data_IF_624920396991
#
_entry.id   IF_624920396991
#
_cell.length_a   1.000
_cell.length_b   1.000
_cell.length_c   1.000
_cell.angle_alpha   90.00
_cell.angle_beta   90.00
_cell.angle_gamma   90.00
#
_symmetry.space_group_name_H-M   'P 1'
#
loop_
_entity.id
_entity.type
_entity.pdbx_description
1 polymer ?
#
# COMPACT_ATOMS: atom_id res chain seq x y z
N UNK A 1 -30.31 -35.82 21.22
CA UNK A 1 -29.99 -34.80 20.00
C UNK A 1 -31.86 -34.24 19.89
N UNK A 2 -31.80 -32.92 19.68
CA UNK A 2 -33.25 -32.22 19.26
C UNK A 2 -33.91 -32.72 18.26
N UNK A 3 -35.27 -33.03 19.02
CA UNK A 3 -36.24 -33.92 18.33
C UNK A 3 -36.89 -33.51 17.44
N UNK A 4 -37.19 -31.81 17.13
CA UNK A 4 -37.20 -30.96 15.72
C UNK A 4 -35.80 -30.55 15.46
N UNK A 5 -35.47 -30.50 13.70
CA UNK A 5 -34.40 -30.52 13.20
C UNK A 5 -33.95 -28.92 13.25
N UNK A 6 -33.50 -28.26 13.37
CA UNK A 6 -32.77 -27.20 13.60
C UNK A 6 -32.43 -26.26 12.01
N UNK A 7 -32.85 -25.36 11.49
CA UNK A 7 -32.99 -24.30 10.64
C UNK A 7 -34.55 -24.34 9.54
N UNK A 8 -34.78 -23.23 9.51
CA UNK A 8 -36.58 -22.94 8.90
C UNK A 8 -36.74 -23.96 7.95
N UNK A 9 -36.29 -24.28 6.76
CA UNK A 9 -36.38 -25.32 5.92
C UNK A 9 -36.61 -26.60 6.41
N UNK A 10 -35.52 -27.29 7.28
CA UNK A 10 -35.73 -28.99 7.60
C UNK A 10 -36.98 -28.62 8.86
N UNK A 11 -37.39 -27.38 9.85
CA UNK A 11 -38.74 -27.72 10.45
C UNK A 11 -39.92 -27.80 9.51
N UNK A 12 -39.94 -26.99 9.04
CA UNK A 12 -41.43 -27.31 7.61
C UNK A 12 -41.32 -28.43 7.16
N UNK A 13 -40.13 -29.05 6.47
CA UNK A 13 -39.93 -30.49 5.78
C UNK A 13 -40.80 -31.73 6.91
N UNK A 14 -40.04 -31.18 8.54
CA UNK A 14 -39.96 -32.29 9.60
C UNK A 14 -41.44 -32.53 9.67
N UNK A 15 -42.04 -31.16 9.31
CA UNK A 15 -43.99 -31.35 9.99
C UNK A 15 -44.85 -31.36 9.09
N UNK A 16 -44.42 -31.26 7.57
CA UNK A 16 -44.81 -31.95 6.70
C UNK A 16 -45.32 -33.57 6.13
N UNK A 17 -43.97 -33.98 6.71
CA UNK A 17 -44.45 -35.74 6.89
C UNK A 17 -44.63 -36.54 7.68
N UNK A 18 -45.17 -35.41 8.46
CA UNK A 18 -45.71 -36.02 10.01
C UNK A 18 -47.04 -35.57 10.07
N UNK A 19 -47.76 -34.77 10.33
CA UNK A 19 -48.99 -34.02 10.28
C UNK A 19 -49.82 -34.92 10.25
N UNK A 20 -50.02 -35.21 8.84
CA UNK A 20 -50.90 -36.47 7.97
C UNK A 20 -51.07 -38.08 9.05
N UNK A 21 -49.46 -38.19 9.18
CA UNK A 21 -50.05 -39.33 10.31
C UNK A 21 -50.53 -39.06 11.53
N UNK A 22 -49.79 -38.32 12.34
CA UNK A 22 -50.35 -37.66 13.46
C UNK A 22 -51.89 -36.92 13.20
N UNK A 23 -52.73 -36.68 12.05
CA UNK A 23 -53.96 -36.74 11.88
C UNK A 23 -54.91 -38.17 11.77
N UNK A 24 -54.34 -38.78 11.37
CA UNK A 24 -54.69 -40.27 10.75
C UNK A 24 -54.49 -41.05 12.50
N UNK A 25 -53.73 -40.61 13.02
CA UNK A 25 -53.37 -41.60 13.98
C UNK A 25 -53.56 -40.67 15.80
N UNK A 26 -54.80 -39.44 15.30
CA UNK A 26 -54.56 -38.57 16.87
C UNK A 26 -55.69 -39.23 18.17
N UNK A 27 -56.86 -40.22 17.61
CA UNK A 27 -57.02 -40.80 18.72
C UNK A 27 -56.73 -42.03 19.78
N UNK A 28 -55.67 -42.29 18.89
CA UNK A 28 -54.94 -43.52 19.39
C UNK A 28 -53.50 -42.53 20.19
N UNK A 29 -52.61 -41.86 19.88
CA UNK A 29 -52.36 -41.09 20.40
C UNK A 29 -52.39 -39.93 21.28
N UNK A 30 -53.86 -39.88 21.85
CA UNK A 30 -54.21 -38.93 22.86
C UNK A 30 -54.30 -37.49 22.61
N UNK A 31 -53.92 -36.72 20.89
CA UNK A 31 -54.09 -35.84 20.30
C UNK A 31 -54.99 -35.20 19.98
N UNK A 32 -54.93 -33.94 20.23
CA UNK A 32 -56.76 -33.03 20.06
C UNK A 32 -56.78 -33.11 18.84
N UNK A 33 -57.81 -33.47 17.91
CA UNK A 33 -57.42 -33.29 16.10
C UNK A 33 -57.62 -31.51 15.95
N UNK A 34 -58.46 -30.79 16.50
CA UNK A 34 -58.28 -29.63 16.27
C UNK A 34 -56.54 -28.95 16.18
N UNK A 35 -56.41 -29.27 17.16
CA UNK A 35 -54.42 -28.80 17.52
C UNK A 35 -54.11 -29.12 15.86
N UNK A 36 -54.29 -30.34 15.65
CA UNK A 36 -52.87 -31.19 14.63
C UNK A 36 -54.10 -30.53 13.50
N UNK A 37 -55.36 -30.22 12.53
CA UNK A 37 -55.57 -28.99 11.85
C UNK A 37 -54.99 -28.10 11.80
N UNK A 38 -54.72 -27.63 12.80
CA UNK A 38 -54.42 -26.07 13.22
C UNK A 38 -53.07 -26.20 12.64
N UNK A 39 -52.04 -27.08 13.41
CA UNK A 39 -50.84 -28.03 13.08
C UNK A 39 -50.56 -27.64 11.14
N UNK A 40 -51.47 -28.37 10.87
CA UNK A 40 -51.33 -29.05 9.49
C UNK A 40 -51.26 -27.26 8.36
N UNK A 41 -52.61 -26.48 9.00
CA UNK A 41 -52.35 -24.48 8.49
C UNK A 41 -51.16 -24.23 8.07
N UNK A 42 -51.07 -24.39 9.89
CA UNK A 42 -49.50 -23.11 10.02
C UNK A 42 -48.26 -23.96 9.40
N UNK A 43 -48.26 -25.20 9.04
CA UNK A 43 -47.12 -26.01 8.09
C UNK A 43 -47.39 -25.40 6.81
N UNK A 44 -48.46 -25.58 6.25
CA UNK A 44 -48.93 -24.73 4.42
C UNK A 44 -48.21 -23.53 4.44
N UNK A 45 -49.25 -22.78 5.73
CA UNK A 45 -48.38 -21.06 5.15
C UNK A 45 -46.98 -21.01 5.57
N UNK A 46 -46.37 -21.39 6.44
CA UNK A 46 -44.81 -21.53 6.35
C UNK A 46 -44.39 -21.93 5.25
N UNK A 47 -45.14 -23.02 4.60
CA UNK A 47 -44.34 -23.37 3.22
C UNK A 47 -44.72 -22.66 2.34
N UNK A 48 -45.58 -21.77 2.54
CA UNK A 48 -45.85 -20.53 1.30
C UNK A 48 -45.12 -19.25 1.27
N UNK A 49 -44.68 -19.07 2.89
CA UNK A 49 -44.40 -17.71 3.04
C UNK A 49 -42.65 -18.32 2.84
N UNK A 50 -42.50 -19.30 2.99
CA UNK A 50 -41.10 -19.56 2.75
C UNK A 50 -40.23 -19.27 1.14
N UNK A 51 -41.52 -19.76 0.60
CA UNK A 51 -41.22 -19.92 -1.04
C UNK A 51 -41.16 -18.61 -1.78
N UNK A 52 -42.19 -17.48 -1.39
CA UNK A 52 -42.31 -16.62 -1.23
C UNK A 52 -41.02 -15.61 -1.05
N UNK A 53 -40.04 -15.62 0.29
CA UNK A 53 -39.24 -15.32 0.64
C UNK A 53 -37.91 -15.95 0.14
N UNK A 54 -37.91 -16.98 -0.79
CA UNK A 54 -36.39 -17.25 -1.57
C UNK A 54 -37.11 -16.11 -3.03
N UNK A 55 -38.37 -16.25 -3.69
CA UNK A 55 -38.45 -15.95 -5.15
C UNK A 55 -37.86 -14.06 -4.77
N UNK A 56 -38.24 -13.41 -3.60
CA UNK A 56 -38.03 -11.99 -3.29
C UNK A 56 -36.63 -12.22 -3.26
N UNK A 57 -35.84 -12.85 -2.46
CA UNK A 57 -34.49 -12.55 -2.31
C UNK A 57 -33.57 -13.05 -3.83
N UNK A 58 -34.44 -13.71 -4.87
CA UNK A 58 -33.59 -13.92 -5.85
C UNK A 58 -33.69 -12.93 -6.63
N UNK A 59 -35.01 -11.80 -6.77
CA UNK A 59 -35.59 -10.71 -7.42
C UNK A 59 -34.60 -9.48 -6.69
N UNK A 60 -34.44 -9.97 -5.30
CA UNK A 60 -33.74 -8.59 -5.11
C UNK A 60 -32.01 -8.66 -5.85
N UNK A 61 -31.59 -10.25 -5.52
CA UNK A 61 -30.26 -10.29 -6.12
C UNK A 61 -30.29 -9.95 -7.63
N UNK A 62 -31.25 -10.05 -8.60
CA UNK A 62 -31.45 -10.02 -10.46
C UNK A 62 -31.10 -8.92 -10.39
N UNK A 63 -32.05 -7.54 -9.51
CA UNK A 63 -32.24 -6.52 -9.72
C UNK A 63 -31.17 -5.71 -9.21
N UNK A 64 -30.21 -6.15 -8.31
CA UNK A 64 -29.00 -5.48 -7.67
C UNK A 64 -28.07 -5.66 -9.42
N UNK A 65 -28.15 -7.31 -9.76
CA UNK A 65 -27.40 -7.45 -10.81
C UNK A 65 -27.19 -6.25 -11.97
N UNK A 66 -28.57 -6.66 -12.54
CA UNK A 66 -28.77 -5.79 -13.49
C UNK A 66 -28.62 -3.72 -13.50
N UNK A 67 -28.54 -3.95 -11.96
CA UNK A 67 -28.18 -2.03 -11.92
C UNK A 67 -26.46 -2.11 -12.11
N UNK A 68 -25.92 -3.09 -11.69
CA UNK A 68 -24.61 -2.93 -11.65
C UNK A 68 -24.08 -2.93 -12.90
N UNK A 69 -24.73 -3.73 -13.77
CA UNK A 69 -24.38 -4.16 -15.19
C UNK A 69 -24.75 -2.78 -15.99
N UNK A 70 -26.01 -1.79 -15.81
CA UNK A 70 -26.13 -0.57 -16.06
C UNK A 70 -25.04 0.42 -15.39
N UNK A 71 -25.25 0.38 -14.27
CA UNK A 71 -24.10 1.43 -14.20
C UNK A 71 -22.58 1.07 -14.97
N UNK A 72 -21.80 0.02 -14.62
CA UNK A 72 -20.81 -0.43 -15.69
C UNK A 72 -20.89 -0.10 -17.39
N UNK A 73 -21.81 -0.36 -17.47
CA UNK A 73 -22.02 -0.19 -18.75
C UNK A 73 -22.30 1.48 -19.50
N UNK A 74 -22.96 2.32 -18.69
CA UNK A 74 -22.92 3.83 -18.47
C UNK A 74 -21.49 4.45 -18.39
N UNK A 75 -20.93 3.78 -16.77
CA UNK A 75 -19.50 4.44 -17.00
C UNK A 75 -18.60 4.36 -18.00
N UNK A 76 -18.72 2.70 -18.61
CA UNK A 76 -17.66 2.51 -20.03
C UNK A 76 -18.30 3.51 -21.10
N UNK A 77 -19.42 3.89 -21.22
CA UNK A 77 -19.54 4.64 -22.79
C UNK A 77 -19.32 6.43 -21.79
N UNK A 78 -19.88 6.69 -21.06
CA UNK A 78 -19.24 8.00 -20.13
C UNK A 78 -17.62 7.85 -20.30
N UNK A 79 -16.93 7.61 -19.88
CA UNK A 79 -14.99 7.17 -20.23
C UNK A 79 -14.71 7.49 -21.64
N UNK A 80 -15.56 6.50 -22.15
CA UNK A 80 -14.91 6.91 -23.77
C UNK A 80 -15.45 8.35 -24.41
N UNK A 81 -16.66 8.95 -23.84
CA UNK A 81 -17.24 10.16 -24.72
C UNK A 81 -15.90 11.09 -23.99
N UNK A 82 -16.04 11.33 -22.54
CA UNK A 82 -14.57 12.06 -21.82
C UNK A 82 -13.15 11.94 -23.00
N UNK A 83 -13.04 10.57 -23.11
CA UNK A 83 -11.95 10.49 -24.18
C UNK A 83 -11.89 10.96 -25.11
N UNK A 84 -13.12 11.01 -25.86
CA UNK A 84 -13.21 11.54 -27.65
C UNK A 84 -13.08 12.97 -26.98
N UNK A 85 -13.66 13.98 -25.89
CA UNK A 85 -14.04 15.11 -25.74
C UNK A 85 -12.19 15.69 -25.38
N UNK A 86 -11.24 15.16 -24.75
CA UNK A 86 -9.60 15.16 -24.82
C UNK A 86 -9.43 15.30 -25.93
N UNK A 87 -9.09 13.87 -26.94
CA UNK A 87 -8.73 13.73 -28.08
C UNK A 87 -9.09 15.06 -29.10
N UNK A 88 -10.43 15.69 -28.98
CA UNK A 88 -11.13 16.36 -29.64
C UNK A 88 -10.18 17.90 -29.17
N UNK A 89 -10.14 18.22 -27.93
CA UNK A 89 -9.60 19.06 -27.30
C UNK A 89 -7.77 19.42 -27.67
N UNK A 90 -7.25 18.06 -27.67
CA UNK A 90 -5.89 18.08 -28.11
C UNK A 90 -5.69 18.19 -29.62
N UNK A 91 -7.44 18.41 -30.45
CA UNK A 91 -6.56 18.63 -32.18
C UNK A 91 -7.18 19.96 -32.14
N UNK A 92 -7.59 21.01 -30.94
CA UNK A 92 -8.01 21.99 -31.48
C UNK A 92 -7.00 22.96 -30.99
N UNK A 93 -7.00 24.14 -31.58
CA UNK A 93 -6.65 25.80 -31.30
C UNK A 93 -6.84 26.11 -30.09
N UNK A 94 -8.49 26.02 -29.61
CA UNK A 94 -8.81 25.91 -28.49
C UNK A 94 -9.29 25.37 -27.54
N UNK A 95 -8.64 24.55 -26.91
CA UNK A 95 -8.60 23.37 -26.16
C UNK A 95 -9.90 23.44 -24.71
N UNK A 96 -9.68 25.30 -24.56
CA UNK A 96 -10.05 25.50 -23.15
C UNK A 96 -11.70 25.47 -23.53
N UNK A 97 -12.14 25.93 -24.60
CA UNK A 97 -13.74 26.27 -25.22
C UNK A 97 -14.10 24.64 -25.37
N UNK A 98 -13.79 23.84 -25.74
CA UNK A 98 -14.23 22.59 -25.54
C UNK A 98 -14.39 21.57 -23.88
N UNK A 99 -13.68 21.87 -23.50
CA UNK A 99 -14.04 21.86 -22.05
C UNK A 99 -15.03 22.78 -21.39
N UNK A 100 -14.96 23.92 -21.48
CA UNK A 100 -16.26 24.69 -20.98
C UNK A 100 -17.33 24.40 -21.85
N UNK A 101 -17.80 23.79 -22.91
CA UNK A 101 -18.97 23.40 -23.66
C UNK A 101 -19.21 22.39 -23.20
N UNK A 102 -18.25 21.40 -23.08
CA UNK A 102 -18.55 20.00 -22.32
C UNK A 102 -19.14 19.87 -20.84
N UNK A 103 -18.58 21.36 -19.92
CA UNK A 103 -19.26 21.04 -18.62
C UNK A 103 -17.85 20.73 -17.79
N UNK A 104 -16.62 20.19 -18.09
CA UNK A 104 -15.67 19.61 -17.87
C UNK A 104 -14.60 19.89 -17.15
N UNK A 105 -13.45 19.93 -16.29
CA UNK A 105 -12.28 20.35 -16.03
C UNK A 105 -11.09 20.10 -16.90
N UNK A 106 -10.44 20.77 -17.70
CA UNK A 106 -9.42 20.43 -18.05
C UNK A 106 -8.71 19.04 -17.41
N UNK A 107 -7.65 18.58 -17.79
CA UNK A 107 -6.74 17.48 -17.58
C UNK A 107 -5.68 18.04 -17.00
N UNK A 108 -5.31 17.58 -15.32
CA UNK A 108 -4.04 18.59 -14.92
C UNK A 108 -3.21 18.18 -15.47
N UNK A 109 -2.16 19.16 -15.78
CA UNK A 109 -0.70 19.02 -16.14
C UNK A 109 0.42 18.33 -15.29
N UNK A 110 1.18 17.25 -15.59
CA UNK A 110 1.58 16.93 -14.19
C UNK A 110 3.10 18.34 -14.36
N UNK A 111 3.27 18.49 -12.99
CA UNK A 111 3.75 18.84 -12.32
C UNK A 111 5.53 18.07 -12.28
N UNK A 112 6.59 18.78 -12.46
CA UNK A 112 7.81 18.31 -12.23
C UNK A 112 8.03 18.22 -11.27
N UNK A 113 8.76 16.57 -10.70
CA UNK A 113 8.63 16.49 -9.58
C UNK A 113 9.84 17.38 -9.20
N UNK A 114 9.83 17.60 -7.47
CA UNK A 114 10.74 18.52 -6.69
C UNK A 114 11.86 17.78 -6.58
N UNK A 115 12.73 18.15 -7.16
CA UNK A 115 14.68 17.59 -6.63
C UNK A 115 15.11 16.70 -5.66
N UNK A 116 15.85 15.80 -5.66
CA UNK A 116 15.79 14.68 -4.77
C UNK A 116 16.34 15.63 -3.69
N UNK A 117 16.12 14.94 -2.06
CA UNK A 117 16.30 15.61 -1.11
C UNK A 117 17.62 14.94 -0.86
N UNK A 118 18.46 16.10 0.01
CA UNK A 118 20.20 15.64 0.29
C UNK A 118 19.91 14.46 1.04
N UNK A 119 20.83 13.35 1.01
CA UNK A 119 21.38 12.19 2.59
C UNK A 119 21.63 13.05 3.53
N UNK A 120 21.31 12.61 4.74
CA UNK A 120 21.04 13.62 5.99
C UNK A 120 21.73 12.49 6.79
N UNK A 121 22.30 13.18 7.94
CA UNK A 121 22.77 12.10 9.14
C UNK A 121 24.25 10.94 9.06
N UNK A 122 24.68 11.14 8.33
CA UNK A 122 26.17 10.61 7.45
C UNK A 122 26.98 10.32 8.81
N UNK A 123 26.90 8.89 8.88
CA UNK A 123 27.56 8.30 10.43
C UNK A 123 28.71 7.25 9.46
N UNK A 124 29.30 7.03 10.00
CA UNK A 124 31.28 6.48 9.99
C UNK A 124 31.39 5.15 10.62
N UNK A 125 31.55 3.91 10.67
CA UNK A 125 32.03 2.88 11.24
C UNK A 125 33.00 1.95 10.55
N UNK A 126 34.49 1.88 11.71
CA UNK A 126 35.46 1.31 11.52
C UNK A 126 35.28 0.10 11.09
N UNK A 127 35.33 -1.05 9.84
CA UNK A 127 34.71 -2.16 10.27
C UNK A 127 36.59 -2.92 10.37
N UNK A 128 36.49 -4.04 11.16
CA UNK A 128 37.32 -5.04 11.56
C UNK A 128 38.48 -5.43 10.54
N UNK A 129 38.30 -5.17 8.96
CA UNK A 129 38.99 -5.17 7.72
C UNK A 129 40.17 -4.07 7.89
N UNK A 130 39.77 -2.77 8.47
CA UNK A 130 40.59 -1.52 8.44
C UNK A 130 40.05 -0.85 7.44
N UNK A 131 38.24 -1.01 6.65
CA UNK A 131 37.49 -0.25 5.20
C UNK A 131 37.05 0.35 6.89
N UNK A 132 36.26 1.94 6.25
CA UNK A 132 35.34 2.29 6.56
C UNK A 132 33.74 2.68 5.84
N UNK A 133 32.56 2.47 6.97
CA UNK A 133 31.57 1.73 6.29
C UNK A 133 31.09 3.97 6.76
N UNK A 134 30.62 4.17 5.45
CA UNK A 134 29.61 5.47 5.73
C UNK A 134 28.32 5.16 5.61
N UNK A 135 27.40 5.30 6.40
CA UNK A 135 26.03 4.80 6.23
C UNK A 135 25.57 6.24 6.54
N UNK A 136 24.20 6.45 5.84
CA UNK A 136 23.42 8.08 5.71
C UNK A 136 21.58 7.43 6.02
N UNK A 137 20.76 8.68 5.93
CA UNK A 137 19.25 8.46 5.88
C UNK A 137 19.27 9.06 5.01
N UNK A 138 18.24 8.27 3.93
CA UNK A 138 17.69 8.83 2.72
C UNK A 138 16.92 7.40 2.09
N UNK A 139 16.26 8.31 0.96
CA UNK A 139 15.27 7.28 0.32
C UNK A 139 15.90 6.02 -0.97
N UNK A 140 15.32 4.91 -0.75
CA UNK A 140 15.98 4.56 -2.06
C UNK A 140 14.75 3.98 -3.24
N UNK A 141 13.96 4.96 -2.90
CA UNK A 141 12.53 4.80 -3.75
C UNK A 141 12.79 5.69 -4.92
N UNK A 142 11.82 5.19 -6.35
CA UNK A 142 12.01 6.18 -7.65
C UNK A 142 13.43 6.05 -8.14
N UNK A 143 14.11 5.21 -8.03
CA UNK A 143 15.62 5.19 -8.26
C UNK A 143 16.33 6.11 -8.00
N UNK A 144 16.28 6.03 -6.75
CA UNK A 144 17.43 7.28 -6.18
C UNK A 144 18.02 6.30 -5.73
N UNK A 145 19.82 6.99 -5.96
CA UNK A 145 20.83 6.45 -5.71
C UNK A 145 22.06 7.91 -5.08
N UNK A 146 22.72 7.05 -4.81
CA UNK A 146 23.77 7.99 -4.21
C UNK A 146 25.53 7.93 -4.36
N UNK A 147 26.00 9.13 -5.04
CA UNK A 147 27.67 9.00 -5.22
C UNK A 147 28.20 9.12 -4.31
N UNK A 148 29.63 8.72 -3.29
CA UNK A 148 30.06 9.19 -2.17
C UNK A 148 31.17 9.43 -2.86
N UNK A 149 31.77 10.97 -2.00
CA UNK A 149 32.81 11.64 -1.79
C UNK A 149 33.60 11.66 -1.34
N UNK A 150 35.03 11.96 -1.72
CA UNK A 150 36.15 11.43 -0.27
C UNK A 150 37.12 12.19 -0.50
N UNK A 151 37.67 12.36 0.32
CA UNK A 151 39.19 13.80 0.61
C UNK A 151 39.73 13.62 1.71
N UNK A 152 41.32 13.03 1.22
CA UNK A 152 42.25 11.93 2.03
C UNK A 152 42.94 13.69 2.61
N UNK A 153 44.08 13.05 3.60
CA UNK A 153 45.04 14.22 4.00
C UNK A 153 46.06 14.06 3.13
N UNK A 154 46.46 15.86 2.88
CA UNK A 154 47.48 16.57 1.38
C UNK A 154 46.46 16.41 0.37
N UNK A 155 45.31 16.25 0.08
CA UNK A 155 44.43 16.48 -1.03
C UNK A 155 43.51 18.21 -0.17
N UNK A 156 43.37 18.52 -1.60
CA UNK A 156 42.64 19.77 -1.68
C UNK A 156 41.44 19.83 -2.39
N UNK A 157 41.05 18.32 -3.00
CA UNK A 157 39.62 18.71 -3.46
C UNK A 157 38.74 17.31 -3.16
N UNK A 158 37.77 17.36 -3.26
CA UNK A 158 37.06 15.91 -3.02
C UNK A 158 36.82 15.18 -4.56
N UNK A 159 36.78 13.84 -4.34
CA UNK A 159 36.51 13.20 -5.56
C UNK A 159 35.79 12.00 -5.52
N UNK A 160 35.16 11.67 -6.16
CA UNK A 160 34.00 10.63 -6.53
C UNK A 160 34.87 9.03 -5.74
N UNK A 161 34.06 8.44 -5.32
CA UNK A 161 35.24 7.23 -4.79
C UNK A 161 33.76 5.89 -5.26
N UNK A 162 32.89 6.43 -4.95
CA UNK A 162 31.70 5.28 -5.87
C UNK A 162 30.36 6.15 -5.76
N UNK A 163 29.80 4.84 -5.82
CA UNK A 163 27.89 4.92 -6.23
C UNK A 163 27.30 3.70 -5.14
N UNK A 164 25.93 4.19 -4.44
CA UNK A 164 25.73 3.19 -3.68
C UNK A 164 23.88 3.53 -4.23
N UNK A 165 23.43 2.10 -4.21
CA UNK A 165 22.05 1.92 -4.63
C UNK A 165 21.57 1.97 -3.13
N UNK A 166 22.24 1.78 -2.07
CA UNK A 166 21.61 1.55 -0.51
C UNK A 166 22.25 2.58 -0.05
N UNK A 167 21.62 2.36 1.51
CA UNK A 167 21.99 3.67 2.27
C UNK A 167 23.34 3.28 3.21
N UNK A 168 24.29 3.00 2.80
CA UNK A 168 25.57 3.06 2.64
C UNK A 168 26.23 2.44 1.66
N UNK A 169 27.72 2.54 2.00
CA UNK A 169 29.06 2.73 1.23
C UNK A 169 30.35 2.06 1.98
N UNK A 170 31.21 1.15 2.06
CA UNK A 170 32.39 0.77 2.43
C UNK A 170 33.21 1.24 1.08
N UNK A 171 34.33 2.09 2.00
CA UNK A 171 35.53 2.25 1.43
C UNK A 171 36.78 1.55 1.60
N UNK A 172 36.93 0.24 1.10
CA UNK A 172 37.78 -0.72 1.16
C UNK A 172 38.93 0.08 0.57
N UNK A 173 39.27 1.19 -0.11
CA UNK A 173 40.33 1.43 -1.19
C UNK A 173 40.74 2.67 -0.10
N UNK A 174 40.29 2.72 0.98
CA UNK A 174 41.19 3.86 2.38
C UNK A 174 42.94 2.78 2.45
N UNK A 175 44.12 3.87 1.99
CA UNK A 175 45.16 3.62 2.08
C UNK A 175 45.43 3.26 3.66
N UNK A 176 46.72 2.56 4.03
CA UNK A 176 46.96 2.34 5.36
C UNK A 176 47.94 3.47 6.07
N UNK A 177 47.51 4.25 7.20
CA UNK A 177 48.32 5.13 7.48
C UNK A 177 47.87 6.50 7.32
N UNK A 178 46.48 6.60 6.93
CA UNK A 178 45.94 8.00 6.62
C UNK A 178 45.43 8.49 7.97
N UNK A 179 45.94 9.77 8.01
CA UNK A 179 45.64 10.72 9.19
C UNK A 179 44.29 11.06 9.43
N UNK A 180 43.75 11.69 8.52
CA UNK A 180 42.15 11.66 8.47
C UNK A 180 41.65 11.55 7.11
N UNK A 181 40.34 11.60 7.11
CA UNK A 181 39.23 11.42 5.68
C UNK A 181 38.15 11.81 5.92
N UNK A 182 37.86 12.82 4.67
CA UNK A 182 36.26 13.48 4.83
C UNK A 182 35.59 12.98 4.11
N UNK A 183 34.20 12.62 4.30
CA UNK A 183 33.15 12.27 3.25
C UNK A 183 31.96 12.97 3.00
N UNK A 184 31.56 13.25 1.39
CA UNK A 184 30.16 13.31 1.90
C UNK A 184 28.99 12.63 0.74
N UNK A 185 27.90 12.52 0.45
CA UNK A 185 26.97 12.13 0.09
C UNK A 185 26.15 13.09 -0.69
N UNK A 186 25.94 12.66 -2.11
CA UNK A 186 25.06 13.03 -3.04
C UNK A 186 24.07 12.39 -3.38
N UNK A 187 22.74 12.98 -3.45
CA UNK A 187 21.36 12.19 -3.63
C UNK A 187 21.16 12.66 -5.27
N UNK A 188 20.67 11.23 -5.91
CA UNK A 188 20.82 11.44 -7.37
C UNK A 188 19.01 10.59 -7.85
N UNK A 189 18.57 11.39 -8.48
CA UNK A 189 17.58 10.86 -9.13
C UNK A 189 17.62 11.07 -10.69
N UNK A 190 17.56 10.21 -11.97
CA UNK A 190 17.97 10.63 -12.95
C UNK A 190 19.13 11.26 -13.29
N UNK A 191 18.81 12.67 -13.83
CA UNK A 191 20.37 13.70 -13.99
C UNK A 191 19.75 14.28 -13.11
N UNK A 192 19.06 14.65 -12.36
CA UNK A 192 19.14 15.46 -10.93
C UNK A 192 19.92 14.87 -9.78
N UNK A 193 20.55 16.11 -9.14
CA UNK A 193 21.05 16.11 -8.07
C UNK A 193 20.33 17.11 -7.08
N UNK A 194 21.04 16.45 -5.85
CA UNK A 194 20.53 17.12 -4.33
C UNK A 194 21.60 17.94 -4.18
N UNK A 195 21.55 18.93 -3.30
CA UNK A 195 23.11 19.56 -2.71
C UNK A 195 23.26 18.43 -1.79
N UNK A 196 25.07 18.42 -1.51
CA UNK A 196 25.37 17.16 -0.68
C UNK A 196 25.44 17.33 0.54
N UNK A 197 25.13 16.26 1.29
CA UNK A 197 25.32 15.86 2.70
C UNK A 197 26.11 17.18 3.83
N UNK A 198 25.92 17.10 4.70
CA UNK A 198 27.24 17.45 5.54
C UNK A 198 28.32 16.66 5.64
N UNK A 199 29.47 17.09 5.48
CA UNK A 199 30.74 16.39 5.53
C UNK A 199 31.24 15.78 6.94
N UNK A 200 31.46 14.25 6.85
CA UNK A 200 31.86 14.27 7.94
C UNK A 200 33.21 13.60 7.99
N UNK A 201 34.14 14.07 8.69
CA UNK A 201 35.36 14.25 8.95
C UNK A 201 35.80 12.87 10.28
N UNK A 202 36.67 12.27 9.91
CA UNK A 202 37.16 11.14 10.71
C UNK A 202 38.98 11.44 10.69
N UNK A 203 39.14 11.41 11.87
CA UNK A 203 40.63 11.08 12.13
C UNK A 203 40.97 10.35 13.06
N UNK A 204 42.14 9.38 12.10
CA UNK A 204 42.74 8.20 12.74
C UNK A 204 43.91 8.44 13.90
N UNK A 205 43.71 8.03 15.26
CA UNK A 205 44.55 8.47 16.29
C UNK A 205 43.91 9.70 16.59
N UNK A 206 44.91 9.91 17.93
CA UNK A 206 44.54 11.22 18.90
C UNK A 206 46.20 11.86 19.11
N UNK A 207 46.17 12.85 19.10
CA UNK A 207 47.16 13.82 19.39
C UNK A 207 48.05 13.03 21.17
N UNK A 208 49.23 12.47 21.20
CA UNK A 208 49.38 12.29 22.55
C UNK A 208 49.49 13.33 23.30
N UNK A 209 49.20 13.79 24.73
CA UNK A 209 49.13 14.48 25.32
C UNK A 209 50.34 15.11 26.08
N UNK A 210 50.44 16.29 25.78
CA UNK A 210 51.26 17.27 26.08
C UNK A 210 52.64 16.94 27.26
N UNK A 211 54.17 16.24 26.85
CA UNK A 211 54.59 15.24 27.94
C UNK A 211 55.12 16.72 28.85
N UNK A 212 54.97 16.15 30.45
CA UNK A 212 55.68 17.44 31.31
C UNK A 212 56.98 17.67 30.67
N UNK A 213 57.22 19.27 30.30
CA UNK A 213 58.99 19.40 30.25
C UNK A 213 59.30 19.09 31.31
N UNK A 214 60.53 18.36 31.56
CA UNK A 214 61.70 18.17 32.52
C UNK A 214 62.18 19.86 32.69
N UNK A 215 61.77 20.87 33.73
CA UNK A 215 62.32 21.61 34.01
C UNK A 215 63.78 20.82 34.89
N UNK A 216 65.34 21.41 34.42
CA UNK A 216 66.21 20.92 34.73
C UNK A 216 66.60 22.62 35.61
N UNK A 217 66.25 22.50 36.99
CA UNK A 217 66.87 24.05 37.77
C UNK A 217 68.16 23.71 37.60
N UNK A 218 68.77 24.81 37.62
CA UNK A 218 70.43 24.96 37.82
C UNK A 218 70.81 25.10 39.10
#
# INVERSE_FOLDING_TARGET
MPRIPKGRRLRIQYFEQRVDQWALSAGTLGLDPARVAELASLTQAAREAYSLAQIARQKSRDATAAQNKAISSMVRLGSALISGIDAAAELSDMPNEIYSDAGIDPPRRPAPRPDPEAATNPRTELLNSGSVRIAWDGTIANGTFYTIWRQLAGETSFSQIGVSGSNHFDDDALPAGTPRAGYFIRTHRGTRASESSEIVLIRFGTEPPPKPGLTIAA
#
